data_IF_581996052590
#
_entry.id   IF_581996052590
#
_cell.length_a   1.000
_cell.length_b   1.000
_cell.length_c   1.000
_cell.angle_alpha   90.00
_cell.angle_beta   90.00
_cell.angle_gamma   90.00
#
_symmetry.space_group_name_H-M   'P 1'
#
loop_
_entity.id
_entity.type
_entity.pdbx_description
1 polymer ?
#
# COMPACT_ATOMS: atom_id res chain seq x y z
N UNK A 1 15.62 2.96 56.30
CA UNK A 1 15.17 3.05 55.00
C UNK A 1 13.30 3.06 54.93
N UNK A 2 12.90 4.46 54.52
CA UNK A 2 11.60 4.86 54.02
C UNK A 2 10.97 3.60 53.57
N UNK A 3 10.51 2.52 54.23
CA UNK A 3 10.16 1.47 52.95
C UNK A 3 8.50 1.96 52.10
N UNK A 4 7.62 3.02 52.70
CA UNK A 4 6.35 3.20 52.29
C UNK A 4 6.44 4.06 51.20
N UNK A 5 7.68 5.22 50.66
CA UNK A 5 8.12 5.85 49.58
C UNK A 5 8.06 4.74 48.40
N UNK A 6 8.77 3.59 48.23
CA UNK A 6 9.28 2.33 47.41
C UNK A 6 7.82 1.73 47.09
N UNK A 7 7.21 1.51 47.82
CA UNK A 7 5.63 0.78 47.36
C UNK A 7 4.80 1.49 46.14
N UNK A 8 4.91 2.92 46.55
CA UNK A 8 4.53 3.72 45.77
C UNK A 8 5.28 4.16 44.19
N UNK A 9 6.19 4.21 44.11
CA UNK A 9 7.43 4.10 43.39
C UNK A 9 7.22 3.22 42.26
N UNK A 10 6.75 1.89 43.16
CA UNK A 10 7.05 0.36 41.98
C UNK A 10 5.55 -0.04 41.84
N UNK A 11 4.57 0.61 42.65
CA UNK A 11 3.49 0.04 42.06
C UNK A 11 3.28 1.55 40.69
N UNK A 12 3.69 2.50 40.84
CA UNK A 12 3.43 3.77 39.38
C UNK A 12 4.33 2.99 38.25
N UNK A 13 5.56 2.56 38.74
CA UNK A 13 6.48 1.43 37.43
C UNK A 13 5.68 0.54 36.85
N UNK A 14 4.77 -0.49 37.71
CA UNK A 14 4.32 -1.22 36.90
C UNK A 14 2.88 -0.93 35.94
N UNK A 15 2.25 0.06 36.39
CA UNK A 15 1.08 0.44 35.54
C UNK A 15 1.47 1.00 34.30
N UNK A 16 3.00 1.79 34.56
CA UNK A 16 3.34 2.84 32.94
C UNK A 16 3.89 1.50 32.30
N UNK A 17 4.40 0.79 32.37
CA UNK A 17 4.91 -0.40 31.63
C UNK A 17 3.81 -1.44 31.15
N UNK A 18 2.66 -1.15 31.96
CA UNK A 18 1.71 -2.36 31.40
C UNK A 18 1.20 -1.25 30.71
N UNK A 19 1.13 0.19 30.02
CA UNK A 19 0.07 1.05 29.32
C UNK A 19 1.07 1.11 28.34
N UNK A 20 2.38 1.22 28.17
CA UNK A 20 3.07 1.12 27.30
C UNK A 20 3.61 -0.45 26.36
N UNK A 21 2.91 -1.61 26.77
CA UNK A 21 3.52 -2.85 26.07
C UNK A 21 1.58 -3.12 25.94
N UNK A 22 0.92 -2.80 26.63
CA UNK A 22 -0.35 -3.09 25.67
C UNK A 22 -1.04 -2.13 24.54
N UNK A 23 -0.70 -0.78 24.76
CA UNK A 23 -1.16 -0.03 24.33
C UNK A 23 -0.25 0.04 22.50
N UNK A 24 1.04 -0.08 22.68
CA UNK A 24 1.78 -0.21 21.76
C UNK A 24 1.71 -1.51 20.70
N UNK A 25 1.12 -2.25 21.38
CA UNK A 25 0.71 -3.63 20.55
C UNK A 25 -0.52 -3.25 19.90
N UNK A 26 -1.41 -3.47 19.91
CA UNK A 26 -2.64 -2.53 19.34
C UNK A 26 -2.72 -1.25 18.77
N UNK A 27 -1.94 -0.68 18.23
CA UNK A 27 -1.95 0.70 17.49
C UNK A 27 -0.64 0.05 16.28
N UNK A 28 0.17 -0.89 16.49
CA UNK A 28 0.88 -0.95 15.38
C UNK A 28 1.37 -2.02 15.04
N UNK A 29 0.06 -3.36 15.30
CA UNK A 29 -0.43 -4.72 14.83
C UNK A 29 -0.68 -4.68 13.47
N UNK A 30 -1.28 -3.57 12.83
CA UNK A 30 -2.10 -3.87 11.79
C UNK A 30 -0.90 -3.87 10.40
N UNK A 31 -0.53 -4.79 10.01
CA UNK A 31 0.02 -4.55 8.73
C UNK A 31 -1.07 -3.99 7.70
N UNK A 32 -0.55 -3.07 7.12
CA UNK A 32 -1.76 -2.51 5.61
C UNK A 32 -1.52 -3.05 5.20
N UNK A 33 -2.06 -4.23 4.45
CA UNK A 33 -2.46 -4.87 3.10
C UNK A 33 -2.71 -4.07 2.13
N UNK A 34 -1.67 -3.76 1.56
CA UNK A 34 -2.39 -2.33 0.38
C UNK A 34 -2.19 -3.63 -0.62
N UNK A 35 -3.80 -3.99 -0.76
CA UNK A 35 -4.22 -4.78 -1.87
C UNK A 35 -4.85 -3.96 -3.31
N UNK A 36 -4.25 -3.71 -4.07
CA UNK A 36 -4.00 -2.71 -5.02
C UNK A 36 -5.05 -3.57 -5.80
N UNK A 37 -6.39 -3.85 -5.43
CA UNK A 37 -7.30 -4.56 -6.42
C UNK A 37 -7.60 -3.44 -7.70
N UNK A 38 -6.91 -4.14 -8.55
CA UNK A 38 -7.05 -3.96 -10.24
C UNK A 38 -8.77 -3.92 -10.59
N UNK A 39 -9.06 -2.90 -10.80
CA UNK A 39 -10.32 -2.96 -11.12
C UNK A 39 -10.65 -2.95 -12.43
N UNK A 40 -10.81 -3.85 -13.25
CA UNK A 40 -10.79 -4.47 -14.60
C UNK A 40 -11.68 -2.62 -15.01
N UNK A 41 -11.47 -1.92 -15.96
CA UNK A 41 -12.17 -0.99 -16.66
C UNK A 41 -12.63 -1.50 -17.48
N UNK A 42 -14.00 -1.55 -16.90
CA UNK A 42 -15.24 -1.84 -18.18
C UNK A 42 -15.15 -0.80 -18.65
N UNK A 43 -15.01 -1.40 -20.28
CA UNK A 43 -15.16 -0.76 -21.39
C UNK A 43 -16.46 -0.29 -21.51
N UNK A 44 -16.67 1.29 -21.07
CA UNK A 44 -17.63 2.31 -20.78
C UNK A 44 -18.19 2.64 -22.74
N UNK A 45 -18.59 1.58 -23.18
CA UNK A 45 -18.89 1.74 -24.62
C UNK A 45 -19.88 2.84 -24.27
N UNK A 46 -20.10 4.00 -24.18
CA UNK A 46 -21.07 5.04 -24.51
C UNK A 46 -20.53 5.48 -26.19
N UNK A 47 -21.38 5.44 -27.54
CA UNK A 47 -20.98 6.35 -28.52
C UNK A 47 -21.15 8.12 -28.37
N UNK A 48 -19.97 8.53 -28.55
CA UNK A 48 -19.28 9.46 -28.34
C UNK A 48 -19.97 10.35 -29.39
N UNK A 49 -20.53 11.56 -28.89
CA UNK A 49 -21.40 12.25 -29.95
C UNK A 49 -20.20 13.34 -30.73
N UNK A 50 -20.40 13.80 -31.90
CA UNK A 50 -19.69 14.19 -33.38
C UNK A 50 -18.98 15.23 -32.63
N UNK A 51 -20.16 16.26 -31.48
CA UNK A 51 -19.40 17.33 -30.99
C UNK A 51 -18.15 17.12 -29.79
N UNK A 52 -17.89 15.73 -29.18
CA UNK A 52 -16.33 15.35 -28.58
C UNK A 52 -15.29 14.52 -29.45
N UNK A 53 -15.59 14.61 -30.75
CA UNK A 53 -15.00 13.69 -31.14
C UNK A 53 -13.81 14.91 -31.37
N UNK A 54 -12.97 14.92 -30.85
CA UNK A 54 -11.50 15.91 -30.86
C UNK A 54 -10.24 14.88 -31.17
N UNK A 55 -9.60 15.07 -31.68
CA UNK A 55 -8.06 14.41 -31.78
C UNK A 55 -7.51 13.92 -30.65
N UNK A 56 -7.74 14.15 -29.35
CA UNK A 56 -6.89 13.95 -28.34
C UNK A 56 -8.16 12.67 -28.06
N UNK A 57 -9.38 13.21 -27.66
CA UNK A 57 -10.35 12.30 -27.81
C UNK A 57 -10.21 11.04 -28.21
N UNK A 58 -9.91 11.02 -29.64
CA UNK A 58 -9.50 9.65 -30.54
C UNK A 58 -8.37 8.85 -30.01
N UNK A 59 -7.05 10.06 -29.85
CA UNK A 59 -6.03 9.09 -29.94
C UNK A 59 -6.26 8.40 -28.59
N UNK A 60 -6.89 8.63 -27.11
CA UNK A 60 -6.71 8.06 -26.28
C UNK A 60 -7.39 7.11 -26.03
N UNK A 61 -8.73 6.67 -26.95
CA UNK A 61 -9.58 6.25 -27.13
C UNK A 61 -9.26 4.57 -27.86
N UNK A 62 -7.67 5.06 -29.26
CA UNK A 62 -7.17 3.66 -29.68
C UNK A 62 -5.87 3.45 -28.60
N UNK A 63 -5.38 4.63 -28.27
CA UNK A 63 -4.30 4.18 -27.37
C UNK A 63 -4.86 3.40 -26.29
N UNK A 64 -5.81 3.70 -25.43
CA UNK A 64 -6.00 3.12 -23.90
C UNK A 64 -6.15 2.05 -23.48
N UNK A 65 -6.64 0.78 -24.62
CA UNK A 65 -6.22 -0.47 -23.94
C UNK A 65 -4.58 -1.00 -24.40
N UNK A 66 -3.66 -0.41 -24.83
CA UNK A 66 -2.54 -1.13 -24.70
C UNK A 66 -2.21 -0.30 -23.46
N UNK A 67 -2.04 0.75 -22.89
CA UNK A 67 -1.63 1.10 -21.37
C UNK A 67 -1.77 0.64 -20.32
N UNK A 68 -0.89 -0.37 -19.63
CA UNK A 68 -0.51 -1.25 -18.50
C UNK A 68 -0.05 -0.42 -17.40
N UNK A 69 -1.15 -1.00 -16.12
CA UNK A 69 -0.38 -0.47 -14.97
C UNK A 69 0.79 -1.92 -14.51
N UNK A 70 1.80 -1.03 -14.28
CA UNK A 70 3.37 -2.08 -13.67
C UNK A 70 2.82 -1.95 -12.44
N UNK A 71 3.48 -3.09 -11.38
CA UNK A 71 3.73 -2.88 -10.35
C UNK A 71 5.05 -3.73 -9.72
N UNK A 72 6.02 -3.34 -8.94
CA UNK A 72 7.30 -4.10 -8.63
C UNK A 72 7.26 -4.10 -7.21
N UNK A 73 7.75 -5.41 -6.96
CA UNK A 73 7.26 -6.33 -5.07
C UNK A 73 9.49 -5.91 -4.54
N UNK A 74 9.41 -5.14 -3.96
CA UNK A 74 10.60 -5.12 -4.01
C UNK A 74 10.91 -5.77 -2.37
N UNK A 75 12.03 -6.81 -2.48
CA UNK A 75 12.00 -7.45 -1.24
C UNK A 75 13.73 -7.34 -0.72
N UNK A 76 13.64 -7.04 0.57
CA UNK A 76 14.93 -6.54 1.50
C UNK A 76 15.45 -8.06 2.27
N UNK A 77 16.50 -8.78 2.46
CA UNK A 77 16.94 -9.50 3.36
C UNK A 77 17.43 -8.80 4.76
N UNK A 78 16.66 -9.49 5.62
CA UNK A 78 16.97 -9.51 7.47
C UNK A 78 17.93 -9.94 7.71
N UNK A 79 18.78 -9.32 9.26
CA UNK A 79 20.00 -9.99 9.78
C UNK A 79 20.10 -11.37 9.53
N UNK A 80 18.96 -12.61 9.47
CA UNK A 80 19.08 -13.49 9.55
C UNK A 80 19.02 -14.09 8.46
N UNK A 81 18.84 -13.22 7.24
CA UNK A 81 19.50 -13.75 5.64
C UNK A 81 17.65 -14.17 4.99
N UNK A 82 16.53 -13.91 6.11
CA UNK A 82 15.33 -14.18 5.35
C UNK A 82 14.68 -12.71 4.10
N UNK A 83 13.80 -13.17 3.27
CA UNK A 83 13.18 -12.35 2.57
C UNK A 83 12.01 -11.48 2.98
N UNK A 84 11.98 -10.66 3.37
CA UNK A 84 10.67 -9.75 3.79
C UNK A 84 10.24 -8.65 2.38
N UNK A 85 9.16 -8.62 2.58
CA UNK A 85 8.90 -7.84 1.88
C UNK A 85 8.77 -6.15 2.04
N UNK A 86 9.76 -5.26 1.51
CA UNK A 86 10.06 -4.68 1.80
C UNK A 86 9.14 -2.58 1.18
N UNK A 87 8.55 -3.28 0.24
CA UNK A 87 7.66 -2.36 -0.24
C UNK A 87 7.37 -2.67 -1.97
N UNK A 88 6.50 -2.14 -2.36
CA UNK A 88 5.77 -1.82 -4.06
C UNK A 88 6.24 -0.55 -4.46
N UNK A 89 6.79 -0.30 -5.76
CA UNK A 89 6.56 0.51 -6.78
C UNK A 89 5.96 0.34 -7.90
N UNK A 90 5.06 1.28 -7.83
CA UNK A 90 4.00 1.58 -9.14
C UNK A 90 4.66 2.10 -10.14
N UNK A 91 3.93 2.19 -11.49
CA UNK A 91 4.07 2.75 -12.67
C UNK A 91 3.09 2.18 -13.64
N UNK A 92 3.45 2.93 -15.15
CA UNK A 92 2.49 3.11 -16.21
C UNK A 92 3.66 2.19 -17.34
N UNK A 93 3.31 1.38 -18.21
CA UNK A 93 3.81 0.87 -19.63
C UNK A 93 2.69 0.82 -20.33
N UNK A 94 3.62 0.86 -22.26
CA UNK A 94 2.65 0.39 -23.13
C UNK A 94 3.07 -0.67 -23.84
N UNK A 95 2.29 -1.57 -24.21
CA UNK A 95 2.48 -2.61 -25.14
C UNK A 95 3.00 -2.42 -26.67
N UNK A 96 4.14 -2.80 -26.95
CA UNK A 96 4.83 -2.42 -28.65
C UNK A 96 4.17 -3.27 -29.52
N UNK A 97 4.55 -4.57 -28.68
CA UNK A 97 4.31 -6.09 -29.70
C UNK A 97 2.46 -6.70 -29.16
N UNK A 98 2.00 -7.45 -30.21
CA UNK A 98 1.13 -8.41 -29.11
C UNK A 98 1.91 -9.54 -28.34
N UNK A 99 3.25 -9.78 -28.21
CA UNK A 99 3.67 -11.04 -27.89
C UNK A 99 4.10 -10.48 -26.49
N UNK A 100 3.90 -9.18 -26.13
CA UNK A 100 4.17 -8.97 -24.55
C UNK A 100 5.55 -7.13 -25.05
#
# INVERSE_FOLDING_TARGET
>A
MNFSKYKKSIIACVLALGIGVGGGYYFFGNPVTHQTTVKEQTKQTKPITDTRNTYVVQAAKESGPAVVGITTQVFQKDIFNRTIYAGEGVGSGVLIDNDG
#
